data_IF_540879026656
#
_entry.id   IF_540879026656
#
_cell.length_a   1.000
_cell.length_b   1.000
_cell.length_c   1.000
_cell.angle_alpha   90.00
_cell.angle_beta   90.00
_cell.angle_gamma   90.00
#
_symmetry.space_group_name_H-M   'P 1'
#
loop_
_entity.id
_entity.type
_entity.pdbx_description
1 polymer ?
#
# COMPACT_ATOMS: atom_id res chain seq x y z
N UNK A 1 42.09 4.24 -29.42
CA UNK A 1 41.29 3.22 -28.94
C UNK A 1 39.75 3.80 -28.52
N UNK A 2 38.87 2.72 -28.72
CA UNK A 2 37.33 3.60 -28.70
C UNK A 2 37.08 3.11 -27.18
N UNK A 3 37.22 3.10 -25.91
CA UNK A 3 36.70 2.63 -25.13
C UNK A 3 35.32 2.19 -24.96
N UNK A 4 35.35 1.07 -24.81
CA UNK A 4 33.74 0.48 -24.60
C UNK A 4 33.23 0.84 -23.15
N UNK A 5 32.63 1.31 -22.64
CA UNK A 5 32.01 1.34 -21.34
C UNK A 5 31.10 0.79 -21.31
N UNK A 6 31.09 -0.45 -20.46
CA UNK A 6 30.13 -1.39 -19.76
C UNK A 6 28.54 0.03 -19.27
N UNK A 7 27.75 -0.38 -19.63
CA UNK A 7 26.29 0.44 -19.05
C UNK A 7 26.12 -0.72 -17.49
N UNK A 8 26.60 -0.18 -16.52
CA UNK A 8 26.28 -0.84 -15.27
C UNK A 8 25.11 -0.35 -14.92
N UNK A 9 24.36 0.34 -16.12
CA UNK A 9 22.59 0.42 -15.49
C UNK A 9 21.84 -0.08 -16.08
N UNK A 10 21.95 -0.92 -17.15
CA UNK A 10 21.40 -1.91 -17.17
C UNK A 10 20.76 -3.62 -16.46
N UNK A 11 22.39 -3.53 -15.69
CA UNK A 11 22.72 -4.83 -14.88
C UNK A 11 21.75 -4.28 -13.40
N UNK A 12 21.95 -2.90 -12.66
CA UNK A 12 21.26 -2.37 -11.77
C UNK A 12 20.27 -2.57 -11.42
N UNK A 13 19.08 -1.80 -13.07
CA UNK A 13 17.63 -1.95 -12.75
C UNK A 13 17.04 -2.97 -12.74
N UNK A 14 17.45 -4.24 -13.74
CA UNK A 14 17.82 -5.94 -14.01
C UNK A 14 17.36 -6.22 -12.64
N UNK A 15 18.85 -6.51 -12.31
CA UNK A 15 18.70 -6.73 -10.86
C UNK A 15 17.49 -6.17 -9.45
N UNK A 16 17.52 -4.79 -9.69
CA UNK A 16 16.67 -4.56 -8.59
C UNK A 16 15.09 -5.05 -9.34
N UNK A 17 14.70 -4.90 -10.48
CA UNK A 17 13.20 -5.94 -10.74
C UNK A 17 13.36 -7.28 -10.83
N UNK A 18 14.40 -7.93 -11.07
CA UNK A 18 13.89 -9.68 -11.05
C UNK A 18 13.97 -9.78 -8.78
N UNK A 19 14.60 -9.01 -8.84
CA UNK A 19 14.24 -9.15 -6.85
C UNK A 19 13.51 -8.67 -6.28
N UNK A 20 12.22 -7.91 -7.02
CA UNK A 20 11.26 -6.85 -6.54
C UNK A 20 12.08 -5.92 -5.28
N UNK A 21 13.18 -5.39 -5.53
CA UNK A 21 13.78 -4.24 -4.76
C UNK A 21 13.38 -2.82 -5.20
N UNK A 22 14.25 -2.17 -4.04
CA UNK A 22 14.22 -0.55 -5.05
C UNK A 22 15.67 -0.66 -5.37
N UNK A 23 15.95 0.67 -6.25
CA UNK A 23 17.10 1.14 -7.03
C UNK A 23 17.32 2.52 -5.89
N UNK A 24 18.73 2.65 -5.42
CA UNK A 24 18.96 3.80 -4.94
C UNK A 24 20.08 4.88 -5.92
N UNK A 25 19.45 5.60 -6.21
CA UNK A 25 19.99 6.49 -7.78
C UNK A 25 19.77 7.39 -7.19
N UNK A 26 20.55 8.97 -8.09
CA UNK A 26 19.66 10.44 -8.74
C UNK A 26 19.53 10.11 -9.91
N UNK A 27 19.99 9.09 -10.59
CA UNK A 27 19.92 9.38 -12.29
C UNK A 27 18.33 8.63 -12.55
N UNK A 28 17.73 8.73 -13.28
CA UNK A 28 16.27 8.36 -13.57
C UNK A 28 16.32 7.32 -14.25
N UNK A 29 17.56 7.10 -15.38
CA UNK A 29 17.52 6.03 -16.69
C UNK A 29 16.93 6.20 -17.47
N UNK A 30 16.63 7.75 -18.21
CA UNK A 30 15.90 7.96 -19.53
C UNK A 30 16.19 6.91 -20.65
N UNK A 31 16.87 6.00 -20.82
CA UNK A 31 17.45 5.25 -21.88
C UNK A 31 16.60 3.90 -22.00
N UNK A 32 17.04 3.51 -20.36
CA UNK A 32 16.54 2.21 -19.91
C UNK A 32 14.44 2.02 -19.79
N UNK A 33 14.12 3.71 -19.45
CA UNK A 33 12.46 3.83 -19.89
C UNK A 33 12.52 3.60 -21.09
N UNK A 34 13.04 3.95 -22.12
CA UNK A 34 12.66 4.14 -23.03
C UNK A 34 12.73 2.67 -23.74
N UNK A 35 13.07 1.84 -23.56
CA UNK A 35 13.85 0.30 -23.86
C UNK A 35 12.61 -0.41 -23.57
N UNK A 36 11.97 -0.55 -22.36
CA UNK A 36 10.65 -1.62 -21.98
C UNK A 36 9.72 -0.56 -21.00
N UNK A 37 8.34 -0.29 -21.31
CA UNK A 37 7.18 0.06 -20.72
C UNK A 37 7.39 -0.42 -19.08
N UNK A 38 7.53 -1.65 -18.77
CA UNK A 38 8.16 -2.22 -17.44
C UNK A 38 9.10 -1.90 -16.99
N UNK A 39 10.30 -1.51 -17.43
CA UNK A 39 11.16 -0.95 -16.11
C UNK A 39 10.93 0.85 -16.51
N UNK A 40 10.22 1.66 -16.92
CA UNK A 40 9.61 2.68 -17.23
C UNK A 40 8.97 3.04 -15.50
N UNK A 41 7.92 1.74 -15.25
CA UNK A 41 7.06 1.39 -14.67
C UNK A 41 7.73 1.44 -13.28
N UNK A 42 8.60 0.35 -13.01
CA UNK A 42 9.64 0.17 -12.18
C UNK A 42 10.28 1.40 -11.30
N UNK A 43 10.69 1.83 -12.56
CA UNK A 43 12.15 3.15 -12.27
C UNK A 43 11.09 4.14 -11.65
N UNK A 44 9.96 4.47 -12.34
CA UNK A 44 9.04 5.70 -11.39
C UNK A 44 8.44 4.74 -10.08
N UNK A 45 8.58 3.83 -9.81
CA UNK A 45 7.97 3.56 -8.59
C UNK A 45 8.32 2.91 -7.52
N UNK A 46 10.07 2.44 -7.87
CA UNK A 46 11.00 2.12 -7.02
C UNK A 46 12.39 2.46 -6.72
N UNK A 47 12.12 3.86 -7.37
CA UNK A 47 13.79 4.93 -7.66
C UNK A 47 13.94 5.91 -6.26
N UNK A 48 14.59 4.97 -5.20
CA UNK A 48 14.87 5.93 -4.34
C UNK A 48 15.73 7.24 -4.12
N UNK A 49 16.02 8.56 -4.92
CA UNK A 49 16.62 9.26 -4.54
C UNK A 49 17.50 10.17 -3.49
N UNK A 50 18.42 10.21 -3.17
CA UNK A 50 18.91 11.11 -1.96
C UNK A 50 19.92 11.72 -2.53
N UNK A 51 20.04 13.00 -0.98
CA UNK A 51 21.26 13.90 -0.68
C UNK A 51 22.31 13.85 -0.07
N UNK A 52 23.47 14.25 0.12
CA UNK A 52 24.57 14.30 0.70
C UNK A 52 24.84 15.73 1.47
N UNK A 53 24.45 15.61 2.64
CA UNK A 53 25.19 16.80 3.50
C UNK A 53 26.26 16.39 4.21
N UNK A 54 27.44 17.13 3.52
CA UNK A 54 28.38 16.36 4.04
C UNK A 54 28.73 15.29 3.89
N UNK A 55 29.14 14.54 5.13
CA UNK A 55 29.02 13.02 4.86
C UNK A 55 28.04 12.41 5.46
N UNK A 56 26.62 12.85 5.72
CA UNK A 56 25.29 12.64 6.09
C UNK A 56 24.46 12.39 4.88
N UNK A 57 24.25 10.69 4.39
CA UNK A 57 23.37 10.33 3.79
C UNK A 57 21.65 10.81 4.46
N UNK A 58 21.39 11.35 2.94
CA UNK A 58 19.67 12.27 3.43
C UNK A 58 19.15 11.88 1.99
N UNK A 59 18.22 10.26 2.85
CA UNK A 59 17.02 10.35 1.43
C UNK A 59 15.85 11.34 1.86
N UNK A 60 14.81 11.63 1.20
CA UNK A 60 13.43 11.91 1.25
C UNK A 60 12.74 11.37 1.92
N UNK A 61 11.74 11.94 3.48
CA UNK A 61 10.94 11.19 3.76
C UNK A 61 9.58 10.54 2.60
N UNK A 62 9.41 11.01 1.87
CA UNK A 62 8.64 10.96 0.90
C UNK A 62 8.52 10.69 -0.77
N UNK A 63 9.10 9.49 -1.06
CA UNK A 63 10.15 8.98 -2.19
C UNK A 63 9.05 9.45 -3.50
N UNK A 64 7.82 9.32 -3.42
CA UNK A 64 7.04 9.27 -4.30
C UNK A 64 6.16 10.75 -4.17
N UNK A 65 6.44 11.36 -3.65
CA UNK A 65 6.06 13.00 -3.18
C UNK A 65 4.93 12.53 -2.12
N UNK A 66 3.64 13.85 -1.96
CA UNK A 66 2.66 13.63 -1.04
C UNK A 66 1.62 12.75 -1.31
N UNK A 67 1.33 12.18 -2.20
CA UNK A 67 0.23 11.21 -2.37
C UNK A 67 1.14 9.94 -2.60
N UNK A 68 2.04 9.23 -2.21
CA UNK A 68 3.23 8.04 -1.95
C UNK A 68 3.36 7.32 -0.84
N UNK A 69 3.92 6.60 -0.60
CA UNK A 69 4.53 5.77 0.64
C UNK A 69 5.23 6.69 1.36
N UNK A 70 5.44 6.38 2.63
CA UNK A 70 6.61 6.89 3.90
C UNK A 70 7.70 6.39 3.02
N UNK A 71 8.69 6.63 3.91
CA UNK A 71 10.15 6.03 3.26
C UNK A 71 10.30 4.94 3.51
N UNK A 72 9.56 4.79 5.31
CA UNK A 72 9.81 3.26 5.94
C UNK A 72 8.84 2.19 5.22
N UNK A 73 7.85 2.52 4.54
CA UNK A 73 6.86 2.17 3.88
C UNK A 73 7.12 1.64 2.64
N UNK A 74 8.26 2.41 1.94
CA UNK A 74 8.79 2.51 0.51
C UNK A 74 10.23 1.24 0.65
N UNK A 75 10.96 1.38 1.22
CA UNK A 75 12.00 0.27 2.09
C UNK A 75 11.18 -1.03 2.21
N UNK A 76 10.16 -1.64 2.45
CA UNK A 76 9.43 -2.77 3.18
C UNK A 76 8.97 -3.51 2.11
N UNK A 77 9.36 -4.70 2.22
CA UNK A 77 8.56 -5.83 0.69
C UNK A 77 6.89 -5.33 1.08
N UNK A 78 6.28 -5.55 2.17
CA UNK A 78 5.15 -5.90 2.91
C UNK A 78 5.34 -4.04 3.71
N UNK A 79 4.06 -3.09 3.01
CA UNK A 79 3.35 -1.96 3.73
C UNK A 79 3.24 -2.42 4.79
N UNK A 80 3.99 -1.73 6.11
CA UNK A 80 3.01 -1.31 7.77
C UNK A 80 1.35 -1.04 7.11
N UNK A 81 0.01 -1.61 7.11
CA UNK A 81 -1.01 -0.90 7.63
C UNK A 81 -0.86 0.02 8.52
N UNK A 82 -1.27 1.27 8.54
CA UNK A 82 -1.17 2.04 9.68
C UNK A 82 -2.44 1.06 10.35
N UNK A 83 -2.54 0.88 11.64
CA UNK A 83 -2.90 0.21 12.41
C UNK A 83 -3.92 1.58 13.05
N UNK A 84 -5.04 1.38 12.30
CA UNK A 84 -6.00 2.03 12.89
C UNK A 84 -6.19 2.39 14.98
N UNK A 85 -5.68 3.41 14.63
CA UNK A 85 -5.95 3.44 16.30
C UNK A 85 -6.83 3.11 16.94
N UNK A 86 -7.18 2.43 17.74
CA UNK A 86 -8.13 2.13 18.97
C UNK A 86 -8.92 3.13 19.21
N UNK A 87 -10.70 2.70 18.95
CA UNK A 87 -11.40 3.97 19.23
C UNK A 87 -11.56 4.01 20.55
N UNK A 88 -11.04 5.65 20.81
CA UNK A 88 -11.13 6.52 21.95
C UNK A 88 -12.15 5.59 23.16
N UNK A 89 -13.54 5.76 22.44
CA UNK A 89 -14.87 5.28 22.73
C UNK A 89 -15.07 3.79 23.38
N UNK A 90 -14.52 2.91 22.68
CA UNK A 90 -14.13 1.32 22.49
C UNK A 90 -15.56 1.31 22.52
N UNK A 91 -16.37 0.37 23.79
CA UNK A 91 -17.76 -0.32 23.39
C UNK A 91 -18.83 1.14 24.20
N UNK A 92 -18.25 2.28 23.90
CA UNK A 92 -19.08 3.16 24.15
C UNK A 92 -18.99 4.18 23.06
N UNK A 93 -18.57 4.02 22.19
CA UNK A 93 -18.46 4.57 20.75
C UNK A 93 -19.73 4.12 20.01
N UNK A 94 -20.70 5.93 19.78
CA UNK A 94 -21.99 6.08 19.64
C UNK A 94 -21.74 5.77 17.66
N UNK A 95 -20.54 5.93 17.41
CA UNK A 95 -20.69 5.99 15.63
C UNK A 95 -20.48 4.68 15.21
N UNK A 96 -20.12 3.31 15.74
CA UNK A 96 -20.10 2.26 15.54
C UNK A 96 -19.48 1.88 14.01
N UNK A 97 -20.23 1.52 13.43
CA UNK A 97 -19.68 0.71 12.04
C UNK A 97 -19.14 2.26 11.03
N UNK A 98 -19.86 3.31 11.22
CA UNK A 98 -19.18 4.85 10.46
C UNK A 98 -18.06 5.74 11.26
N UNK A 99 -17.29 4.51 12.54
CA UNK A 99 -16.05 5.53 13.18
C UNK A 99 -15.18 5.17 12.54
N UNK A 100 -14.46 6.02 12.55
CA UNK A 100 -12.92 6.18 11.48
C UNK A 100 -11.53 5.45 12.32
N UNK A 101 -11.96 4.94 13.76
CA UNK A 101 -11.28 4.04 14.82
C UNK A 101 -11.17 2.75 14.78
N UNK A 102 -10.21 2.03 14.56
CA UNK A 102 -10.68 0.32 14.88
C UNK A 102 -11.16 0.19 16.37
N UNK A 103 -12.39 -1.05 16.10
CA UNK A 103 -12.45 -1.80 17.34
C UNK A 103 -12.38 -3.37 17.63
N UNK A 104 -11.87 -3.48 18.86
CA UNK A 104 -11.32 -4.73 18.59
C UNK A 104 -12.67 -5.61 18.98
N UNK A 105 -14.05 -5.69 19.62
CA UNK A 105 -14.92 -6.30 19.85
C UNK A 105 -16.20 -6.48 18.61
N UNK A 106 -15.74 -7.18 17.73
CA UNK A 106 -17.00 -8.05 16.78
C UNK A 106 -17.07 -9.32 18.15
N UNK A 107 -17.82 -8.79 18.94
CA UNK A 107 -18.80 -9.79 19.31
C UNK A 107 -19.73 -10.54 18.38
N UNK A 108 -19.66 -11.45 17.54
CA UNK A 108 -20.24 -12.18 16.81
C UNK A 108 -21.00 -11.54 15.62
N UNK A 109 -21.60 -12.29 14.28
CA UNK A 109 -22.45 -12.23 13.82
C UNK A 109 -23.99 -12.61 14.76
N UNK A 110 -24.94 -11.91 15.11
CA UNK A 110 -26.13 -12.79 15.95
C UNK A 110 -26.85 -12.90 14.53
N UNK A 111 -26.60 -14.74 14.30
CA UNK A 111 -27.29 -15.44 13.57
C UNK A 111 -28.51 -15.06 14.24
N UNK A 112 -29.74 -14.32 13.40
CA UNK A 112 -31.23 -14.41 14.26
C UNK A 112 -31.54 -15.55 14.01
N UNK A 113 -31.42 -16.72 14.89
CA UNK A 113 -32.21 -17.93 15.20
C UNK A 113 -33.77 -17.38 15.46
N UNK A 114 -34.48 -17.03 14.77
CA UNK A 114 -36.00 -17.50 15.11
C UNK A 114 -36.64 -16.87 16.06
N UNK A 115 -38.20 -16.34 15.33
CA UNK A 115 -39.15 -16.09 16.47
C UNK A 115 -40.28 -16.24 15.53
N UNK A 116 -41.16 -17.40 15.64
CA UNK A 116 -43.04 -17.45 15.71
C UNK A 116 -43.13 -17.24 13.96
N UNK A 117 -43.41 -17.51 13.14
CA UNK A 117 -44.87 -18.60 13.59
C UNK A 117 -45.70 -17.59 14.14
N UNK A 118 -46.68 -17.01 13.52
CA UNK A 118 -47.99 -16.85 13.26
C UNK A 118 -48.15 -16.25 12.18
N UNK A 119 -48.24 -16.59 11.20
CA UNK A 119 -49.20 -16.03 10.07
C UNK A 119 -49.73 -17.14 8.73
N UNK A 120 -50.39 -18.24 8.90
CA UNK A 120 -51.10 -19.00 8.18
C UNK A 120 -52.21 -19.55 8.72
N UNK A 121 -53.41 -18.31 9.07
CA UNK A 121 -54.83 -18.34 8.90
C UNK A 121 -55.37 -16.89 8.82
N UNK A 122 -56.52 -17.23 8.25
CA UNK A 122 -57.05 -16.20 7.51
C UNK A 122 -56.66 -15.85 5.74
N UNK A 123 -56.54 -16.92 5.23
CA UNK A 123 -57.15 -16.42 3.60
C UNK A 123 -58.71 -17.38 3.48
N UNK A 124 -59.77 -17.06 4.16
CA UNK A 124 -61.29 -17.09 3.91
C UNK A 124 -61.27 -16.67 2.73
N UNK A 125 -61.87 -18.10 1.67
CA UNK A 125 -62.60 -18.02 0.98
C UNK A 125 -63.02 -16.83 0.00
N UNK A 126 -63.54 -16.76 -1.26
CA UNK A 126 -64.43 -16.32 -1.99
C UNK A 126 -64.07 -16.59 -3.41
N UNK A 127 -65.04 -16.69 -3.90
CA UNK A 127 -66.03 -17.59 -4.04
C UNK A 127 -65.99 -18.18 -5.52
#
# INVERSE_FOLDING_TARGET
>A
GRRVVCNDDCFIVKHAFESDGIVVSNDVYRDLQAEKPEWRRFIQERLLMFSFVNNKFMPPDDPLGRHGPTLENFLRKFPKTQRRQPCPYGQKCTYGTKCKFQHLQRAKPVVRVGADELQQHLQTSFP
#
